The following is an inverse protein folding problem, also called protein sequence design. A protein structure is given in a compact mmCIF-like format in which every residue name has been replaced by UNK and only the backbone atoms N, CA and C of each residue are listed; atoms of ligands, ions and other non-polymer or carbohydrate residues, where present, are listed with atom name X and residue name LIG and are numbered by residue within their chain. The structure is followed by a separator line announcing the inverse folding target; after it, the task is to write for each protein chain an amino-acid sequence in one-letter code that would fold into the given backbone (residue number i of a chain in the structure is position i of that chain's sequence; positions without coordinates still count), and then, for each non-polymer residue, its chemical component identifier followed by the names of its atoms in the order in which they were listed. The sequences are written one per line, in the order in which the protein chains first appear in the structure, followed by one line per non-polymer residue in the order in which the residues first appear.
data_IF_758758979569
#
_entry.id   IF_758758979569
#
_cell.length_a   1.000
_cell.length_b   1.000
_cell.length_c   1.000
_cell.angle_alpha   90.00
_cell.angle_beta   90.00
_cell.angle_gamma   90.00
#
_symmetry.space_group_name_H-M   'P 1'
#
loop_
_entity.id
_entity.type
_entity.pdbx_description
1 polymer ?
#
# COMPACT_ATOMS: atom_id res chain seq x y z
N UNK A 1 -52.88 -18.70 22.17
CA UNK A 1 -52.29 -18.14 22.47
C UNK A 1 -50.76 -18.26 22.65
N UNK A 2 -49.91 -18.97 21.86
CA UNK A 2 -49.65 -17.40 20.96
C UNK A 2 -48.02 -17.09 21.41
N UNK A 3 -47.46 -17.22 20.00
CA UNK A 3 -45.53 -16.52 20.54
C UNK A 3 -44.53 -17.05 20.86
N UNK A 4 -44.38 -18.26 20.01
CA UNK A 4 -42.89 -18.74 19.72
C UNK A 4 -41.77 -17.28 19.30
N UNK A 5 -41.50 -16.76 20.22
CA UNK A 5 -40.00 -15.82 19.67
C UNK A 5 -38.96 -16.99 18.94
N UNK A 6 -38.69 -16.65 18.09
CA UNK A 6 -37.82 -16.85 16.67
C UNK A 6 -36.65 -15.47 16.86
N UNK A 7 -35.29 -16.15 17.60
CA UNK A 7 -34.38 -15.06 17.36
C UNK A 7 -33.49 -15.44 16.18
N UNK A 8 -34.33 -14.26 15.42
CA UNK A 8 -33.06 -14.58 14.15
C UNK A 8 -31.34 -13.61 14.05
N UNK A 9 -30.48 -14.89 13.76
CA UNK A 9 -29.30 -13.99 14.37
C UNK A 9 -28.84 -13.95 12.90
N UNK A 10 -29.17 -12.52 12.30
CA UNK A 10 -28.57 -11.81 11.44
C UNK A 10 -26.82 -12.23 11.57
N UNK A 11 -26.16 -12.41 10.45
CA UNK A 11 -24.71 -12.17 10.30
C UNK A 11 -24.13 -11.41 10.19
N UNK A 12 -23.11 -10.11 10.89
CA UNK A 12 -23.03 -9.20 11.08
C UNK A 12 -21.60 -9.44 9.60
N UNK A 13 -22.04 -8.56 8.40
CA UNK A 13 -20.96 -8.53 7.48
C UNK A 13 -19.80 -8.05 7.81
N UNK A 14 -18.79 -8.14 8.41
CA UNK A 14 -17.90 -7.59 8.67
C UNK A 14 -17.16 -7.22 7.33
N UNK A 15 -17.57 -5.89 7.04
CA UNK A 15 -16.90 -4.50 6.29
C UNK A 15 -15.41 -5.09 5.98
N UNK A 16 -15.03 -5.84 5.01
CA UNK A 16 -13.05 -6.00 4.89
C UNK A 16 -12.82 -4.85 4.98
N UNK A 17 -12.11 -3.91 5.82
CA UNK A 17 -11.23 -3.21 5.98
C UNK A 17 -10.18 -2.87 4.82
N UNK A 18 -10.63 -2.12 3.75
CA UNK A 18 -9.44 -1.85 2.45
C UNK A 18 -8.90 -0.62 2.63
N UNK A 19 -7.53 -0.53 2.06
CA UNK A 19 -7.17 0.48 2.08
C UNK A 19 -6.25 0.67 0.34
N UNK A 20 -6.56 2.13 0.27
CA UNK A 20 -6.05 2.46 -1.25
C UNK A 20 -4.78 3.41 -1.42
N UNK A 21 -3.78 3.11 -1.60
CA UNK A 21 -3.01 3.93 -2.44
C UNK A 21 -3.55 4.60 -3.31
N UNK A 22 -3.53 6.02 -3.05
CA UNK A 22 -4.20 7.24 -3.89
C UNK A 22 -3.36 7.86 -4.22
N UNK A 23 -1.64 8.25 -3.86
CA UNK A 23 -1.14 8.45 -4.47
C UNK A 23 0.40 8.32 -4.20
N UNK A 24 1.47 8.62 -4.95
CA UNK A 24 2.92 8.29 -4.55
C UNK A 24 3.54 9.67 -5.50
N UNK A 25 4.58 10.17 -4.49
CA UNK A 25 4.83 11.32 -5.02
C UNK A 25 6.66 11.36 -4.30
N UNK A 26 7.34 11.79 -5.12
CA UNK A 26 8.80 12.02 -4.35
C UNK A 26 9.19 13.42 -4.63
N UNK A 27 10.22 13.41 -4.01
CA UNK A 27 10.44 14.76 -3.15
C UNK A 27 12.38 14.75 -2.85
N UNK A 28 13.35 15.55 -3.69
CA UNK A 28 14.66 15.37 -2.75
C UNK A 28 14.87 16.57 -2.48
N UNK A 29 15.90 16.95 -1.68
CA UNK A 29 16.78 17.54 -1.19
C UNK A 29 18.42 17.47 -1.75
N UNK A 30 18.81 19.37 -1.21
CA UNK A 30 20.25 19.36 -1.93
C UNK A 30 21.47 18.86 -1.89
N UNK A 31 21.28 17.75 -0.61
CA UNK A 31 21.62 16.61 -0.13
C UNK A 31 22.13 15.14 -0.46
N UNK A 32 20.67 15.10 -1.12
CA UNK A 32 20.85 14.09 -2.83
C UNK A 32 19.83 12.83 -1.36
N UNK A 33 18.97 13.48 -0.36
CA UNK A 33 18.06 12.39 -0.33
C UNK A 33 16.78 12.45 -0.81
N UNK A 34 16.20 11.64 -0.93
CA UNK A 34 14.80 11.31 -1.66
C UNK A 34 13.78 10.96 -0.86
N UNK A 35 13.02 11.72 -0.78
CA UNK A 35 11.71 11.19 0.29
C UNK A 35 10.48 10.80 -0.56
N UNK A 36 10.04 9.04 -0.78
CA UNK A 36 8.69 9.14 -1.05
C UNK A 36 7.70 8.76 -0.38
N UNK A 37 6.66 9.67 -0.66
CA UNK A 37 5.72 9.78 -0.20
C UNK A 37 4.36 8.80 -0.60
N UNK A 38 3.57 8.28 0.15
CA UNK A 38 1.89 7.49 -0.39
C UNK A 38 1.33 8.12 0.32
N UNK A 39 0.25 8.45 -0.17
CA UNK A 39 -1.35 8.85 0.45
C UNK A 39 -1.89 8.00 0.51
N UNK A 40 -2.56 7.49 1.48
CA UNK A 40 -3.29 6.02 1.44
C UNK A 40 -4.84 6.61 2.11
N UNK A 41 -6.17 6.10 1.43
CA UNK A 41 -7.21 6.06 2.07
C UNK A 41 -7.97 4.70 2.78
N UNK A 42 -8.91 5.17 3.45
CA UNK A 42 -9.38 3.63 4.08
C UNK A 42 -9.02 3.83 5.46
N UNK A 43 -8.34 2.29 6.02
CA UNK A 43 -8.10 2.07 6.69
C UNK A 43 -6.20 2.48 7.19
N UNK A 44 -6.17 2.27 8.22
CA UNK A 44 -4.45 1.71 8.30
C UNK A 44 -4.09 1.04 7.56
N UNK A 45 -3.35 0.88 6.33
CA UNK A 45 -2.13 -0.61 6.21
C UNK A 45 -1.06 -0.90 7.11
N UNK A 46 -1.15 -2.18 6.87
CA UNK A 46 -0.18 -2.71 7.31
C UNK A 46 0.89 -2.92 6.64
N UNK A 47 2.06 -2.26 7.24
CA UNK A 47 3.53 -1.87 6.24
C UNK A 47 4.53 -2.76 7.18
N UNK A 48 5.18 -2.96 5.59
CA UNK A 48 6.74 -4.17 6.33
C UNK A 48 7.61 -3.50 5.27
N UNK A 49 8.97 -3.27 5.68
CA UNK A 49 9.80 -2.79 5.10
C UNK A 49 11.03 -3.38 5.10
N UNK A 50 11.96 -4.01 3.77
CA UNK A 50 12.93 -5.08 3.68
C UNK A 50 13.48 -4.75 2.72
N UNK A 51 14.98 -4.99 3.19
CA UNK A 51 15.53 -4.91 1.41
C UNK A 51 15.97 -6.04 1.02
N UNK A 52 16.35 -6.41 -0.54
CA UNK A 52 17.18 -7.49 -1.07
C UNK A 52 18.25 -7.16 -1.37
N UNK A 53 19.47 -8.14 -1.59
CA UNK A 53 20.90 -7.89 -2.17
C UNK A 53 21.04 -8.04 -3.54
N UNK A 54 19.99 -9.21 -3.79
CA UNK A 54 20.41 -9.61 -5.66
C UNK A 54 18.88 -9.82 -6.29
N UNK A 55 18.33 -8.67 -7.08
CA UNK A 55 19.71 -7.20 -7.34
C UNK A 55 19.16 -6.41 -5.64
N UNK A 56 20.01 -5.35 -5.68
CA UNK A 56 19.87 -4.74 -4.56
C UNK A 56 18.89 -4.00 -4.39
N UNK A 57 17.51 -3.38 -3.52
CA UNK A 57 16.30 -3.47 -3.91
C UNK A 57 15.93 -2.83 -2.01
N UNK A 58 14.96 -2.03 -1.90
CA UNK A 58 14.14 -1.56 -0.81
C UNK A 58 13.08 -1.96 -1.39
N UNK A 59 11.93 -2.51 -0.95
CA UNK A 59 10.75 -2.82 -0.73
C UNK A 59 9.98 -2.30 0.83
N UNK A 60 9.18 -1.68 0.41
CA UNK A 60 7.63 -1.04 1.18
C UNK A 60 6.66 -2.09 0.83
N UNK A 61 6.10 -2.63 1.88
CA UNK A 61 4.97 -3.71 1.33
C UNK A 61 3.86 -3.55 2.21
N UNK A 62 2.73 -3.49 1.65
CA UNK A 62 1.44 -3.10 1.97
C UNK A 62 0.53 -4.53 2.10
N UNK A 63 0.51 -4.43 3.00
CA UNK A 63 -0.97 -5.77 3.38
C UNK A 63 -2.39 -5.15 2.82
N UNK A 64 -3.39 -5.94 3.02
CA UNK A 64 -4.85 -5.60 2.42
C UNK A 64 -5.29 -4.66 2.01
N UNK A 65 -3.84 -3.88 0.95
CA UNK A 65 -3.73 -2.71 0.72
C UNK A 65 -3.74 -2.97 -0.95
N UNK A 66 -5.25 -2.30 -1.61
CA UNK A 66 -4.82 -1.74 -3.20
C UNK A 66 -4.44 -0.47 -4.08
N UNK A 67 -4.18 -0.40 -5.30
CA UNK A 67 -3.50 0.90 -5.34
C UNK A 67 -4.23 1.56 -6.40
N UNK A 68 -4.44 2.66 -6.83
CA UNK A 68 -5.25 3.42 -7.54
C UNK A 68 -3.99 4.57 -8.33
N UNK A 69 -2.52 4.08 -8.14
CA UNK A 69 -1.44 4.51 -8.55
C UNK A 69 -1.29 3.73 -9.69
N UNK A 70 -0.79 4.51 -11.07
CA UNK A 70 -0.22 3.50 -12.10
C UNK A 70 0.93 2.72 -11.72
N UNK A 71 1.10 1.44 -12.33
CA UNK A 71 2.49 0.64 -12.09
C UNK A 71 3.57 0.87 -13.05
N UNK A 72 3.81 1.98 -13.82
CA UNK A 72 4.62 2.49 -14.38
C UNK A 72 5.89 2.57 -13.55
N UNK A 73 7.35 3.06 -14.07
CA UNK A 73 7.97 3.01 -13.18
C UNK A 73 8.28 4.74 -12.86
N UNK A 74 8.77 5.04 -11.97
CA UNK A 74 8.62 7.01 -11.80
C UNK A 74 10.21 6.98 -11.43
N UNK A 75 10.88 7.69 -13.44
CA UNK A 75 12.04 7.90 -12.82
C UNK A 75 12.49 9.13 -11.85
N UNK A 76 12.92 8.98 -10.57
CA UNK A 76 13.96 9.92 -9.77
C UNK A 76 15.44 10.52 -10.06
N UNK A 77 16.06 10.05 -10.71
CA UNK A 77 17.39 10.17 -10.92
C UNK A 77 18.35 10.73 -9.75
N UNK A 78 18.01 10.78 -8.57
CA UNK A 78 19.34 11.65 -7.36
C UNK A 78 19.83 10.66 -6.07
N UNK A 79 20.88 10.79 -6.14
CA UNK A 79 21.99 10.16 -5.21
C UNK A 79 22.03 8.72 -5.70
N UNK A 80 21.33 7.02 -4.65
CA UNK A 80 21.70 5.86 -5.01
C UNK A 80 19.87 5.65 -5.78
N UNK A 81 19.10 6.52 -5.53
CA UNK A 81 17.63 6.41 -6.28
C UNK A 81 17.37 6.70 -7.83
N UNK A 82 17.60 5.46 -8.60
CA UNK A 82 17.12 5.89 -10.05
C UNK A 82 15.70 5.89 -10.71
N UNK A 83 14.84 4.71 -9.62
CA UNK A 83 13.38 5.01 -9.67
C UNK A 83 12.63 4.62 -8.79
N UNK A 84 11.31 4.39 -8.78
CA UNK A 84 10.34 3.33 -7.69
C UNK A 84 9.38 3.17 -8.27
N UNK A 85 9.05 2.33 -8.37
CA UNK A 85 7.66 1.59 -8.96
C UNK A 85 6.40 1.38 -7.94
N UNK A 86 5.16 1.29 -8.53
CA UNK A 86 3.90 0.90 -7.08
C UNK A 86 3.43 -0.23 -8.02
N UNK A 87 3.81 -1.65 -6.99
CA UNK A 87 3.11 -2.45 -8.25
C UNK A 87 1.78 -3.39 -7.24
N UNK A 88 0.69 -3.31 -7.26
CA UNK A 88 -0.69 -4.05 -6.37
C UNK A 88 -0.98 -4.94 -7.48
N UNK A 89 -1.01 -6.09 -6.52
CA UNK A 89 -1.23 -7.48 -6.83
C UNK A 89 -1.89 -8.27 -5.88
N UNK A 90 -2.72 -9.49 -5.86
CA UNK A 90 -3.42 -10.37 -4.69
C UNK A 90 -3.67 -9.89 -3.66
N UNK A 91 -4.31 -8.18 -3.78
CA UNK A 91 -4.90 -7.58 -1.98
C UNK A 91 -3.24 -6.75 -1.38
N UNK A 92 -2.46 -6.99 -2.19
CA UNK A 92 -1.00 -6.43 -1.60
C UNK A 92 -0.46 -5.49 -2.28
N UNK A 93 0.21 -4.23 -2.14
CA UNK A 93 0.75 -3.34 -2.75
C UNK A 93 2.18 -3.10 -2.22
N UNK A 94 3.15 -3.43 -3.18
CA UNK A 94 4.80 -2.86 -3.17
C UNK A 94 5.33 -1.79 -3.96
N UNK A 95 5.79 -0.87 -2.87
CA UNK A 95 6.77 -0.04 -3.42
C UNK A 95 8.12 -0.64 -3.53
N UNK A 96 9.11 -0.56 -4.83
CA UNK A 96 9.73 -1.18 -4.96
C UNK A 96 10.74 -0.12 -5.65
N UNK A 97 12.05 0.11 -4.43
CA UNK A 97 13.35 1.16 -4.90
C UNK A 97 14.77 0.37 -5.50
#
# INVERSE_FOLDING_TARGET
MGLGLALVILPALTAWASSDVTAADYSSNAAGDVTITLSTAGDDPNVSVFATESPARIILDLADTNSQVDSGPVSVGVGAVQKFTTLAAGGRTRVMV
#
